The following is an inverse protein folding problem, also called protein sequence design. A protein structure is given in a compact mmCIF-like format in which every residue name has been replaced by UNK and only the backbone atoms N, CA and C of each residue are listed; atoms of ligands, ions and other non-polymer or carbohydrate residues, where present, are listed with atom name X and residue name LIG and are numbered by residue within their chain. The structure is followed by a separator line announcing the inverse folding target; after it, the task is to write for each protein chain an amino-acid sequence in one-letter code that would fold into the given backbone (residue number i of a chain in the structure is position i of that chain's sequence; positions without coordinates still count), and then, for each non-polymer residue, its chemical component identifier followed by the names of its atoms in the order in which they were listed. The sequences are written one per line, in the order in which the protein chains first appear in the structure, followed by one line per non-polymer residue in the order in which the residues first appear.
data_IF_519649312769
#
_entry.id   IF_519649312769
#
_cell.length_a   1.000
_cell.length_b   1.000
_cell.length_c   1.000
_cell.angle_alpha   90.00
_cell.angle_beta   90.00
_cell.angle_gamma   90.00
#
_symmetry.space_group_name_H-M   'P 1'
#
loop_
_entity.id
_entity.type
_entity.pdbx_description
1 polymer ?
#
# COMPACT_ATOMS: atom_id res chain seq x y z
N UNK A 1 20.57 9.09 15.68
CA UNK A 1 19.41 8.06 14.68
C UNK A 1 18.95 9.08 13.77
N UNK A 2 18.82 8.50 12.56
CA UNK A 2 17.75 9.21 11.62
C UNK A 2 16.79 8.74 11.74
N UNK A 3 15.32 9.11 11.99
CA UNK A 3 13.99 8.59 11.82
C UNK A 3 12.99 9.56 11.47
N UNK A 4 13.02 8.91 10.24
CA UNK A 4 11.99 10.33 9.48
C UNK A 4 10.52 9.79 9.72
N UNK A 5 9.03 10.96 9.78
CA UNK A 5 8.10 10.81 10.23
C UNK A 5 7.24 9.94 9.03
N UNK A 6 7.58 9.68 8.06
CA UNK A 6 6.80 8.71 6.89
C UNK A 6 8.23 7.91 6.30
N UNK A 7 7.22 6.71 6.25
CA UNK A 7 8.29 5.92 5.87
C UNK A 7 8.63 5.96 4.70
N UNK A 8 10.27 5.48 4.14
CA UNK A 8 10.70 5.46 2.41
C UNK A 8 10.86 4.15 1.88
N UNK A 9 10.52 3.97 0.79
CA UNK A 9 10.62 3.46 -0.45
C UNK A 9 12.13 3.59 -1.42
N UNK A 10 13.22 2.15 -1.26
CA UNK A 10 14.28 2.14 -2.23
C UNK A 10 14.19 0.80 -2.78
N UNK A 11 15.23 0.72 -3.56
CA UNK A 11 15.68 0.07 -4.16
C UNK A 11 17.48 -0.33 -4.04
N UNK A 12 18.01 0.88 -4.04
CA UNK A 12 19.18 1.32 -3.68
C UNK A 12 19.14 2.28 -2.90
N UNK A 13 20.35 2.68 -2.24
CA UNK A 13 20.78 3.52 -1.16
C UNK A 13 22.30 3.77 -1.32
N UNK A 14 21.88 5.13 -1.85
CA UNK A 14 23.99 6.21 -1.71
C UNK A 14 23.63 6.66 -0.17
N UNK A 15 24.70 6.69 0.30
CA UNK A 15 25.59 7.68 1.39
C UNK A 15 26.66 8.14 1.34
N UNK A 16 26.32 9.59 1.24
CA UNK A 16 27.96 10.40 1.30
C UNK A 16 28.19 11.00 2.54
N UNK A 17 29.37 10.68 2.68
CA UNK A 17 29.64 11.21 4.21
C UNK A 17 30.43 12.14 3.80
N UNK A 18 30.73 13.22 4.55
CA UNK A 18 32.02 14.08 4.65
C UNK A 18 32.07 14.48 6.02
N UNK A 19 33.79 14.32 6.54
CA UNK A 19 34.07 14.58 7.59
C UNK A 19 34.99 15.17 7.95
N UNK A 20 35.33 16.67 8.19
CA UNK A 20 35.75 17.88 8.39
C UNK A 20 37.61 17.61 9.26
N UNK A 21 38.15 15.64 8.68
CA UNK A 21 39.44 15.47 9.07
C UNK A 21 39.33 14.91 10.60
N UNK A 22 38.29 14.51 11.17
CA UNK A 22 37.82 13.50 12.20
C UNK A 22 36.65 12.31 11.69
N UNK A 23 37.49 10.70 12.36
CA UNK A 23 37.62 10.29 11.75
C UNK A 23 35.79 9.85 11.82
N UNK A 24 35.23 9.03 11.56
CA UNK A 24 33.66 8.16 11.38
C UNK A 24 33.61 6.82 11.65
N UNK A 25 33.37 6.42 12.24
CA UNK A 25 33.09 4.96 12.60
C UNK A 25 31.14 4.46 12.45
N UNK A 26 31.20 3.72 11.37
CA UNK A 26 29.52 3.36 11.76
C UNK A 26 29.48 2.01 12.35
N UNK A 27 28.87 1.98 13.14
CA UNK A 27 28.94 0.55 13.61
C UNK A 27 27.73 0.01 13.66
N UNK A 28 26.43 0.46 13.05
CA UNK A 28 25.16 -0.31 12.27
C UNK A 28 24.57 0.65 11.30
N UNK A 29 24.52 -0.04 10.33
CA UNK A 29 23.77 0.10 9.31
C UNK A 29 22.28 -0.49 9.17
N UNK A 30 21.20 0.11 9.01
CA UNK A 30 19.99 -1.03 9.11
C UNK A 30 18.37 -0.18 8.97
N UNK A 31 17.84 -1.14 8.30
CA UNK A 31 16.38 -0.26 8.05
C UNK A 31 15.37 -1.54 8.34
N UNK A 32 14.33 -1.11 8.57
CA UNK A 32 13.22 -1.65 9.35
C UNK A 32 12.06 -1.68 8.83
N UNK A 33 11.64 -2.57 8.47
CA UNK A 33 10.54 -3.11 7.24
C UNK A 33 8.84 -2.82 8.17
N UNK A 34 8.23 -1.57 7.77
CA UNK A 34 6.74 -1.21 8.40
C UNK A 34 5.83 -1.61 6.61
N UNK A 35 4.30 -1.91 7.62
CA UNK A 35 3.26 -2.49 6.68
C UNK A 35 2.27 -2.96 7.42
N UNK A 36 0.94 -2.42 7.10
CA UNK A 36 0.24 -3.06 7.53
C UNK A 36 -0.11 -4.54 8.17
N UNK A 37 0.01 -5.03 9.42
CA UNK A 37 0.15 -6.55 9.63
C UNK A 37 -0.59 -7.55 9.07
N UNK A 38 -0.82 -7.28 7.58
CA UNK A 38 -1.54 -8.57 7.21
C UNK A 38 -0.63 -10.14 7.08
N UNK A 39 -1.65 -10.99 7.49
CA UNK A 39 -0.97 -12.40 7.82
C UNK A 39 -1.29 -13.17 6.60
N UNK A 40 -0.20 -13.83 5.56
CA UNK A 40 -0.51 -15.06 4.63
C UNK A 40 -1.16 -16.08 5.41
N UNK A 41 -3.20 -16.20 5.44
CA UNK A 41 -3.56 -17.31 5.87
C UNK A 41 -3.72 -18.37 4.77
N UNK A 42 -4.04 -17.75 3.39
CA UNK A 42 -3.76 -18.79 2.61
C UNK A 42 -2.78 -19.80 1.89
N UNK A 43 -3.29 -20.84 1.22
CA UNK A 43 -2.36 -21.60 0.28
C UNK A 43 -2.65 -21.76 -0.57
N UNK A 44 -1.26 -21.35 -1.34
CA UNK A 44 -1.75 -21.57 -2.79
C UNK A 44 -0.12 -23.06 -3.39
N UNK A 45 -0.77 -23.74 -4.21
CA UNK A 45 -0.90 -24.96 -4.98
C UNK A 45 -0.66 -24.96 -5.97
N UNK A 46 0.15 -25.30 -6.90
CA UNK A 46 0.05 -25.80 -8.52
C UNK A 46 1.09 -26.77 -8.70
N UNK A 47 0.85 -27.35 -9.53
CA UNK A 47 2.08 -28.11 -10.81
C UNK A 47 2.54 -27.24 -11.25
N UNK A 48 1.95 -26.08 -11.58
CA UNK A 48 3.19 -24.86 -12.48
C UNK A 48 4.10 -24.25 -11.77
N UNK A 49 5.00 -24.88 -12.10
CA UNK A 49 6.27 -23.90 -11.11
C UNK A 49 6.33 -22.59 -11.15
N UNK A 50 6.17 -21.71 -12.39
CA UNK A 50 6.20 -20.51 -11.88
C UNK A 50 4.47 -19.32 -11.43
N UNK A 51 3.80 -20.28 -11.48
CA UNK A 51 2.73 -19.43 -10.18
C UNK A 51 2.96 -19.19 -9.13
N UNK A 52 3.85 -20.36 -8.27
CA UNK A 52 4.51 -19.68 -6.89
C UNK A 52 4.89 -18.27 -6.93
N UNK A 53 5.83 -18.12 -7.93
CA UNK A 53 6.89 -16.99 -8.25
C UNK A 53 5.61 -15.99 -8.54
N UNK A 54 4.74 -15.52 -9.26
CA UNK A 54 4.11 -15.27 -9.40
C UNK A 54 2.93 -14.74 -8.45
N UNK A 55 2.64 -15.36 -6.90
CA UNK A 55 1.89 -15.55 -5.71
C UNK A 55 2.76 -14.45 -4.86
N UNK A 56 4.08 -15.26 -5.14
CA UNK A 56 4.75 -14.64 -4.18
C UNK A 56 5.38 -12.85 -4.43
N UNK A 57 5.30 -12.44 -5.30
CA UNK A 57 5.47 -11.22 -6.27
C UNK A 57 4.01 -10.37 -5.86
N UNK A 58 2.81 -11.21 -6.06
CA UNK A 58 1.48 -10.32 -5.85
C UNK A 58 1.53 -10.00 -4.61
N UNK A 59 1.77 -11.48 -3.13
CA UNK A 59 1.90 -11.06 -2.35
C UNK A 59 2.85 -9.73 -1.69
N UNK A 60 3.92 -9.75 -2.13
CA UNK A 60 4.91 -9.21 -1.67
C UNK A 60 4.56 -8.04 -2.08
N UNK A 61 3.68 -7.57 -3.08
CA UNK A 61 3.27 -6.08 -3.63
C UNK A 61 2.27 -5.53 -2.78
N UNK A 62 1.31 -6.23 -2.59
CA UNK A 62 0.39 -6.10 -1.35
C UNK A 62 0.46 -5.60 -0.44
N UNK A 63 1.36 -6.36 0.56
CA UNK A 63 1.93 -5.80 1.79
C UNK A 63 2.76 -4.50 1.65
N UNK A 64 3.55 -4.25 0.50
CA UNK A 64 4.27 -2.95 0.22
C UNK A 64 3.29 -2.02 0.20
N UNK A 65 1.92 -2.06 -0.24
CA UNK A 65 0.89 -1.09 -0.64
C UNK A 65 0.16 -1.16 0.37
N UNK A 66 0.04 -1.90 1.57
CA UNK A 66 -0.93 -1.69 2.62
C UNK A 66 -0.21 -0.90 3.93
N UNK A 67 -0.68 -0.42 4.32
CA UNK A 67 -0.21 0.54 5.79
C UNK A 67 -1.12 1.42 6.77
N UNK A 68 -1.47 2.51 7.19
CA UNK A 68 -3.07 3.21 7.34
C UNK A 68 -4.10 3.01 6.69
N UNK A 69 -3.56 3.33 4.95
CA UNK A 69 -4.47 2.89 4.19
C UNK A 69 -3.78 2.04 2.87
N UNK A 70 -4.56 1.36 2.28
CA UNK A 70 -3.83 1.07 0.53
C UNK A 70 -3.41 2.34 0.09
N UNK A 71 -2.36 2.19 -0.56
CA UNK A 71 -1.96 2.60 -1.45
C UNK A 71 -1.72 2.22 -3.52
N UNK A 72 -1.81 3.26 -3.88
CA UNK A 72 -1.71 2.55 -5.55
C UNK A 72 -0.32 2.25 -5.94
N UNK A 73 1.04 2.93 -5.15
CA UNK A 73 2.33 2.42 -5.40
C UNK A 73 2.87 2.70 -4.08
N UNK A 74 3.98 1.88 -3.69
CA UNK A 74 4.84 2.56 -2.42
C UNK A 74 5.94 3.41 -2.44
N UNK A 75 6.08 4.08 -3.55
CA UNK A 75 7.29 4.79 -3.92
C UNK A 75 6.74 5.78 -4.39
N UNK A 76 5.84 6.43 -5.93
CA UNK A 76 5.81 7.95 -5.99
C UNK A 76 4.69 8.62 -5.36
N UNK A 77 3.61 8.17 -5.70
CA UNK A 77 2.27 9.04 -5.69
C UNK A 77 1.75 8.58 -3.82
N UNK A 78 1.62 7.44 -3.45
CA UNK A 78 1.21 6.65 -1.72
C UNK A 78 -0.23 7.02 -1.59
N UNK A 79 -0.90 7.00 -2.45
CA UNK A 79 -2.48 7.25 -2.48
C UNK A 79 -3.20 6.13 -2.48
N UNK A 80 -4.58 6.39 -1.41
CA UNK A 80 -5.25 5.37 -1.87
C UNK A 80 -6.73 5.70 -2.74
N UNK A 81 -6.15 5.23 -4.11
CA UNK A 81 -6.85 5.22 -5.12
C UNK A 81 -7.84 4.18 -5.09
N UNK A 82 -9.63 4.17 -5.39
CA UNK A 82 -10.53 3.13 -5.34
C UNK A 82 -10.11 2.14 -6.62
N UNK A 83 -9.70 2.46 -7.47
CA UNK A 83 -9.97 1.34 -8.50
C UNK A 83 -8.83 0.18 -7.81
N UNK A 84 -7.50 0.37 -7.53
CA UNK A 84 -6.38 0.26 -7.17
C UNK A 84 -6.53 -0.54 -5.37
N UNK A 85 -7.21 -0.10 -4.89
CA UNK A 85 -7.70 -0.58 -3.59
C UNK A 85 -8.51 -1.63 -3.63
N UNK A 86 -9.59 -1.41 -4.79
CA UNK A 86 -10.51 -2.92 -4.85
C UNK A 86 -10.07 -3.82 -5.02
N UNK A 87 -8.69 -3.69 -6.31
CA UNK A 87 -8.11 -5.28 -5.99
C UNK A 87 -7.29 -5.58 -4.91
N UNK A 88 -6.32 -4.54 -4.23
CA UNK A 88 -5.77 -4.76 -2.79
C UNK A 88 -6.77 -5.38 -2.15
N UNK A 89 -8.02 -4.69 -1.96
CA UNK A 89 -9.34 -5.32 -0.96
C UNK A 89 -8.95 -6.97 -0.93
N UNK A 90 -9.84 -7.11 -2.61
CA UNK A 90 -9.81 -8.80 -2.53
C UNK A 90 -8.75 -9.61 -2.00
N UNK A 91 -7.22 -9.29 -2.28
CA UNK A 91 -6.32 -9.93 -2.21
C UNK A 91 -5.88 -10.28 -0.60
N UNK A 92 -6.86 -9.25 -0.04
CA UNK A 92 -6.19 -8.90 1.69
C UNK A 92 -7.34 -9.97 2.28
N UNK A 93 -9.00 -9.76 1.61
CA UNK A 93 -9.77 -10.82 1.77
C UNK A 93 -9.12 -12.20 1.66
N UNK A 94 -8.71 -12.32 0.57
CA UNK A 94 -8.95 -14.36 0.52
C UNK A 94 -7.13 -14.22 0.55
N UNK A 95 -6.21 -13.91 1.06
CA UNK A 95 -4.88 -14.26 1.54
C UNK A 95 -5.03 -14.11 2.92
N UNK A 96 -5.45 -13.20 3.56
CA UNK A 96 -5.09 -12.63 4.79
C UNK A 96 -6.82 -12.75 5.78
N UNK A 97 -8.04 -12.95 5.15
CA UNK A 97 -9.20 -12.79 5.76
C UNK A 97 -8.85 -11.49 6.68
N UNK A 98 -8.30 -10.58 6.51
CA UNK A 98 -8.73 -9.24 7.55
C UNK A 98 -9.21 -8.20 6.70
N UNK A 99 -10.11 -7.99 7.22
CA UNK A 99 -10.98 -6.83 6.51
C UNK A 99 -11.25 -5.28 6.98
N UNK A 100 -10.50 -5.10 7.95
CA UNK A 100 -10.43 -3.98 8.65
C UNK A 100 -10.02 -3.18 8.06
N UNK A 101 -8.75 -2.72 7.00
CA UNK A 101 -8.45 -2.16 6.28
C UNK A 101 -9.35 -2.21 5.18
N UNK A 102 -9.67 -3.02 4.62
CA UNK A 102 -11.03 -2.93 3.64
C UNK A 102 -11.90 -1.81 4.19
N UNK A 103 -12.52 -2.42 5.49
CA UNK A 103 -13.86 -1.69 5.79
C UNK A 103 -13.28 -0.02 6.04
N UNK A 104 -12.45 0.33 6.29
CA UNK A 104 -11.55 1.43 6.75
C UNK A 104 -11.25 2.39 5.14
N UNK A 105 -10.98 1.68 4.00
CA UNK A 105 -11.20 2.14 3.07
C UNK A 105 -12.42 2.57 2.16
N UNK A 106 -13.24 1.64 2.49
CA UNK A 106 -15.09 2.11 2.27
C UNK A 106 -15.19 3.07 2.98
N UNK A 107 -14.95 3.05 4.41
CA UNK A 107 -15.62 4.50 4.99
C UNK A 107 -14.74 5.97 4.39
N UNK A 108 -13.68 5.63 4.58
CA UNK A 108 -12.72 7.00 3.89
C UNK A 108 -13.14 7.43 2.33
N UNK A 109 -13.83 6.25 1.18
CA UNK A 109 -13.97 6.87 -0.21
C UNK A 109 -15.50 6.91 0.30
N UNK A 110 -16.37 6.57 1.59
CA UNK A 110 -17.68 7.20 1.42
C UNK A 110 -17.70 9.13 2.12
N UNK A 111 -16.44 8.89 2.78
CA UNK A 111 -16.46 10.64 2.97
C UNK A 111 -15.98 11.21 1.67
N UNK A 112 -15.48 11.26 0.86
CA UNK A 112 -15.20 11.68 -0.48
C UNK A 112 -16.14 11.97 -1.14
N UNK A 113 -17.55 11.81 -1.24
CA UNK A 113 -18.48 11.88 -2.09
C UNK A 113 -19.06 13.16 -2.27
N UNK A 114 -19.17 13.87 -3.85
CA UNK A 114 -19.58 15.34 -4.18
C UNK A 114 -21.23 15.05 -3.45
N UNK A 115 -21.47 16.11 -3.72
CA UNK A 115 -22.97 15.96 -3.33
C UNK A 115 -24.33 15.38 -4.68
N UNK A 116 -23.34 15.54 -5.85
CA UNK A 116 -24.37 14.14 -6.76
C UNK A 116 -23.74 12.94 -6.76
N UNK A 117 -23.25 12.52 -5.40
CA UNK A 117 -23.01 11.12 -5.10
C UNK A 117 -21.77 10.37 -5.48
N UNK A 118 -20.99 10.86 -6.37
CA UNK A 118 -19.48 10.26 -6.94
C UNK A 118 -18.73 10.67 -6.03
N UNK A 119 -18.02 9.40 -5.99
CA UNK A 119 -16.64 9.25 -4.79
C UNK A 119 -15.65 9.80 -5.40
N UNK A 120 -14.68 11.01 -5.21
CA UNK A 120 -13.29 11.09 -5.16
C UNK A 120 -12.57 9.65 -5.61
N UNK A 121 -11.91 9.33 -6.94
CA UNK A 121 -10.68 8.71 -7.50
C UNK A 121 -9.90 8.21 -6.24
N UNK A 122 -9.33 9.22 -5.50
CA UNK A 122 -8.76 9.15 -4.53
C UNK A 122 -8.88 9.91 -3.18
N UNK A 123 -8.97 9.12 -1.81
CA UNK A 123 -9.04 9.75 -0.14
C UNK A 123 -8.37 8.98 0.75
N UNK A 124 -7.68 9.33 1.69
CA UNK A 124 -7.85 11.32 1.73
C UNK A 124 -6.57 11.22 0.83
N UNK A 125 -7.15 12.67 0.00
CA UNK A 125 -6.26 13.93 -0.63
C UNK A 125 -6.47 14.99 -0.86
N UNK A 126 -5.55 16.31 -0.94
CA UNK A 126 -6.08 17.44 -0.95
C UNK A 126 -6.43 17.69 -2.62
N UNK A 127 -6.43 16.91 -3.65
CA UNK A 127 -6.78 17.00 -5.07
C UNK A 127 -8.30 16.53 -4.96
N UNK A 128 -9.22 17.57 -5.85
CA UNK A 128 -10.23 16.67 -5.77
C UNK A 128 -10.11 16.06 -7.35
N UNK A 129 -9.74 14.66 -7.04
CA UNK A 129 -10.07 14.34 -8.80
C UNK A 129 -11.12 13.18 -8.72
N UNK A 130 -11.78 13.26 -10.16
CA UNK A 130 -12.99 12.42 -10.14
C UNK A 130 -12.84 11.38 -11.18
N UNK A 131 -12.49 10.36 -11.07
CA UNK A 131 -12.94 9.30 -12.41
C UNK A 131 -13.75 8.02 -12.15
N UNK A 132 -15.30 8.44 -13.00
CA UNK A 132 -16.05 8.47 -12.71
C UNK A 132 -16.29 6.73 -12.34
N UNK A 133 -15.69 5.59 -13.15
CA UNK A 133 -15.93 4.22 -13.05
C UNK A 133 -15.18 3.87 -11.52
N UNK A 134 -14.64 4.30 -11.00
CA UNK A 134 -14.00 3.99 -9.60
C UNK A 134 -15.55 4.49 -8.52
N UNK A 135 -16.16 5.35 -8.89
CA UNK A 135 -17.17 5.44 -8.12
C UNK A 135 -18.53 3.90 -8.23
N UNK A 136 -18.41 3.28 -9.35
CA UNK A 136 -18.92 1.90 -9.18
C UNK A 136 -17.65 0.23 -8.74
N UNK A 137 -16.69 1.37 -8.92
CA UNK A 137 -15.82 0.38 -7.83
C UNK A 137 -16.14 0.18 -6.36
N UNK A 138 -15.98 1.84 -5.57
CA UNK A 138 -16.59 1.70 -4.32
C UNK A 138 -17.85 1.27 -4.26
N UNK A 139 -18.82 1.40 -4.94
CA UNK A 139 -20.38 0.34 -4.75
C UNK A 139 -20.03 -1.39 -5.02
N UNK A 140 -19.23 -1.73 -5.36
CA UNK A 140 -18.77 -2.96 -5.53
C UNK A 140 -18.04 -3.71 -3.88
N UNK A 141 -17.06 -3.06 -3.53
CA UNK A 141 -16.29 -2.71 -2.71
C UNK A 141 -17.45 -3.09 -1.56
N UNK A 142 -18.47 -2.14 -1.47
CA UNK A 142 -19.50 -2.29 -0.35
C UNK A 142 -20.44 -3.57 -0.30
N UNK A 143 -20.80 -4.53 -1.38
CA UNK A 143 -21.04 -5.96 -1.52
C UNK A 143 -20.78 -7.05 -0.98
#
# INVERSE_FOLDING_TARGET
MFRPVWFRTWRYLQIDIETNGEPLQINRFSSEFTAYPLKENAIFESDQSGLKKIWNVGWRTARLCANETYFDCPYYEQLQYVGDTRIQALVSLYVSGDDRLVRNAIMNLSESQFYEGLTRSRYPSANPQIIPPFSLYWVDMVN
#
